data_IF_518285726684
#
_entry.id   IF_518285726684
#
_cell.length_a   1.000
_cell.length_b   1.000
_cell.length_c   1.000
_cell.angle_alpha   90.00
_cell.angle_beta   90.00
_cell.angle_gamma   90.00
#
_symmetry.space_group_name_H-M   'P 1'
#
loop_
_entity.id
_entity.type
_entity.pdbx_description
1 polymer ?
#
# COMPACT_ATOMS: atom_id res chain seq x y z
N UNK A 1 16.93 14.54 -11.88
CA UNK A 1 15.84 14.75 -12.60
C UNK A 1 16.14 14.54 -14.23
N UNK A 2 15.07 14.31 -14.81
CA UNK A 2 15.39 13.94 -16.38
C UNK A 2 15.73 14.89 -17.27
N UNK A 3 16.68 14.87 -18.33
CA UNK A 3 17.33 15.81 -18.43
C UNK A 3 17.19 15.94 -19.95
N UNK A 4 17.29 14.69 -20.85
CA UNK A 4 17.33 14.45 -22.06
C UNK A 4 16.37 13.81 -22.42
N UNK A 5 16.05 14.10 -23.85
CA UNK A 5 14.57 13.80 -24.82
C UNK A 5 14.72 12.50 -25.96
N UNK A 6 13.97 11.67 -26.14
CA UNK A 6 14.60 10.51 -27.05
C UNK A 6 13.09 10.82 -28.03
N UNK A 7 13.06 10.84 -29.55
CA UNK A 7 12.41 11.16 -30.51
C UNK A 7 12.60 9.70 -30.97
N UNK A 8 11.30 9.10 -31.08
CA UNK A 8 10.78 7.85 -32.10
C UNK A 8 10.16 8.29 -32.99
N UNK A 9 10.46 7.59 -34.46
CA UNK A 9 9.38 7.93 -35.46
C UNK A 9 8.15 6.52 -35.59
N UNK A 10 7.28 6.66 -35.33
CA UNK A 10 6.21 5.38 -35.09
C UNK A 10 5.05 5.73 -36.46
N UNK A 11 4.24 4.52 -36.39
CA UNK A 11 3.11 5.36 -37.50
C UNK A 11 1.78 4.80 -36.38
N UNK A 12 0.97 5.34 -36.93
CA UNK A 12 -0.11 5.97 -36.51
C UNK A 12 -1.02 5.24 -35.53
N UNK A 13 -1.04 3.75 -35.56
CA UNK A 13 -0.90 2.86 -35.17
C UNK A 13 -0.79 2.43 -34.02
N UNK A 14 0.98 2.47 -33.73
CA UNK A 14 1.86 1.70 -33.06
C UNK A 14 1.91 3.06 -32.37
N UNK A 15 1.55 4.14 -32.52
CA UNK A 15 1.05 5.14 -31.27
C UNK A 15 0.08 5.02 -30.79
N UNK A 16 -0.84 4.58 -31.41
CA UNK A 16 -2.08 4.40 -30.70
C UNK A 16 -2.47 3.16 -29.90
N UNK A 17 -1.70 2.24 -30.02
CA UNK A 17 -0.87 0.78 -29.49
C UNK A 17 -0.56 0.97 -28.16
N UNK A 18 0.45 1.97 -28.55
CA UNK A 18 1.40 2.47 -27.10
C UNK A 18 0.29 2.94 -25.70
N UNK A 19 -0.57 4.34 -26.33
CA UNK A 19 -1.64 4.76 -25.63
C UNK A 19 -2.38 4.02 -25.10
N UNK A 20 -2.72 2.72 -25.51
CA UNK A 20 -3.69 1.87 -24.71
C UNK A 20 -2.63 1.07 -24.02
N UNK A 21 -1.75 0.33 -24.36
CA UNK A 21 -1.28 -0.09 -23.49
C UNK A 21 -0.59 0.36 -21.88
N UNK A 22 -0.20 2.06 -22.42
CA UNK A 22 -0.11 2.88 -20.87
C UNK A 22 -1.35 2.99 -20.48
N UNK A 23 -2.34 3.45 -21.12
CA UNK A 23 -3.90 3.57 -20.42
C UNK A 23 -4.40 2.67 -19.33
N UNK A 24 -4.12 1.03 -19.82
CA UNK A 24 -4.44 -0.14 -19.50
C UNK A 24 -3.65 -0.10 -18.20
N UNK A 25 -1.97 0.29 -18.43
CA UNK A 25 -1.42 0.10 -17.17
C UNK A 25 -1.34 1.25 -15.98
N UNK A 26 -2.05 2.26 -16.39
CA UNK A 26 -1.90 3.37 -16.01
C UNK A 26 -0.52 4.26 -15.67
N UNK A 27 -0.13 3.66 -16.78
CA UNK A 27 1.30 4.91 -17.08
C UNK A 27 1.35 5.59 -17.87
N UNK A 28 1.92 6.62 -17.57
CA UNK A 28 2.57 7.81 -18.80
C UNK A 28 3.41 6.89 -19.65
N UNK A 29 3.28 7.05 -21.20
CA UNK A 29 4.32 6.75 -21.84
C UNK A 29 5.61 6.58 -22.22
N UNK A 30 6.10 7.49 -20.98
CA UNK A 30 7.65 7.68 -20.88
C UNK A 30 7.80 6.33 -19.68
N UNK A 31 6.96 6.09 -18.76
CA UNK A 31 7.51 5.23 -18.14
C UNK A 31 7.11 4.03 -18.55
N UNK A 32 5.92 3.40 -19.40
CA UNK A 32 5.93 2.45 -20.33
C UNK A 32 7.38 1.93 -21.13
N UNK A 33 7.83 3.05 -21.31
CA UNK A 33 8.91 2.86 -22.74
C UNK A 33 10.17 2.26 -21.61
N UNK A 34 10.59 3.03 -20.68
CA UNK A 34 11.55 2.96 -19.77
C UNK A 34 11.33 1.41 -18.88
N UNK A 35 10.34 1.30 -17.91
CA UNK A 35 10.23 -0.10 -17.45
C UNK A 35 9.86 -1.08 -18.36
N UNK A 36 9.49 -1.11 -19.31
CA UNK A 36 9.83 -2.42 -20.72
C UNK A 36 11.20 -2.52 -21.63
N UNK A 37 11.87 -1.49 -21.47
CA UNK A 37 12.94 -1.34 -22.25
C UNK A 37 14.18 -1.43 -21.40
N UNK A 38 14.04 -0.75 -20.24
CA UNK A 38 14.83 -0.68 -19.01
C UNK A 38 15.10 -1.39 -18.01
N UNK A 39 13.53 -2.38 -18.07
CA UNK A 39 13.66 -3.15 -16.70
C UNK A 39 13.37 -2.41 -15.50
N UNK A 40 12.91 -0.65 -15.99
CA UNK A 40 12.87 -0.55 -14.58
C UNK A 40 11.53 -1.06 -13.71
N UNK A 41 11.26 -1.13 -12.92
CA UNK A 41 10.82 -1.68 -11.66
C UNK A 41 9.49 -0.73 -11.77
N UNK A 42 7.90 -1.12 -12.26
CA UNK A 42 6.94 -0.26 -12.65
C UNK A 42 6.70 0.74 -11.12
N UNK A 43 7.22 2.03 -11.08
CA UNK A 43 7.36 2.95 -9.80
C UNK A 43 5.90 2.76 -9.73
N UNK A 44 4.89 3.33 -10.39
CA UNK A 44 3.28 3.05 -10.02
C UNK A 44 2.87 2.15 -8.95
N UNK A 45 3.02 1.12 -9.51
CA UNK A 45 2.77 -0.29 -8.78
C UNK A 45 3.06 -0.04 -7.32
N UNK A 46 4.41 -0.06 -7.31
CA UNK A 46 5.03 0.69 -6.13
C UNK A 46 4.86 1.61 -5.72
N UNK A 47 4.54 2.82 -6.26
CA UNK A 47 3.80 3.91 -5.72
C UNK A 47 2.40 3.91 -5.01
N UNK A 48 1.67 3.35 -5.57
CA UNK A 48 0.09 2.48 -5.18
C UNK A 48 0.37 1.48 -3.68
N UNK A 49 1.27 0.90 -3.86
CA UNK A 49 1.23 -0.31 -2.76
C UNK A 49 1.86 1.11 -1.23
N UNK A 50 3.06 1.48 -1.61
CA UNK A 50 3.45 2.51 -0.54
C UNK A 50 2.43 3.40 -0.32
N UNK A 51 1.22 3.72 -0.82
CA UNK A 51 0.43 4.75 -0.32
C UNK A 51 -0.81 4.17 0.16
N UNK A 52 -0.88 2.53 -0.04
CA UNK A 52 -1.67 1.71 0.74
C UNK A 52 -1.13 1.09 2.30
N UNK A 53 0.33 0.90 2.05
CA UNK A 53 0.81 0.89 3.72
C UNK A 53 0.66 1.81 3.82
N UNK A 54 0.86 3.03 3.84
CA UNK A 54 1.03 4.42 4.53
C UNK A 54 -0.37 4.69 4.86
N UNK A 55 -1.25 4.72 4.12
CA UNK A 55 -2.75 4.39 4.68
C UNK A 55 -2.78 3.22 5.92
N UNK A 56 -2.96 2.30 6.05
CA UNK A 56 -2.80 1.29 7.32
C UNK A 56 -1.87 1.92 8.02
N UNK A 57 -0.30 2.60 8.09
CA UNK A 57 0.31 2.98 9.13
C UNK A 57 -1.13 4.48 10.00
N UNK A 58 -1.59 4.60 9.12
CA UNK A 58 -2.39 6.04 9.98
C UNK A 58 -3.65 4.76 10.99
N UNK A 59 -4.65 4.34 10.24
CA UNK A 59 -5.43 3.63 11.22
C UNK A 59 -4.61 2.80 12.03
N UNK A 60 -3.37 2.06 12.03
CA UNK A 60 -3.01 1.49 13.09
C UNK A 60 -2.61 2.69 14.45
N UNK A 61 -2.29 3.55 13.68
CA UNK A 61 -2.27 4.72 15.22
C UNK A 61 -3.45 5.09 15.63
N UNK A 62 -4.65 5.23 15.34
CA UNK A 62 -6.22 5.28 16.14
C UNK A 62 -6.21 4.42 16.46
N UNK A 63 -5.88 2.88 16.72
CA UNK A 63 -5.84 1.93 17.06
C UNK A 63 -4.84 1.86 18.83
N UNK A 64 -3.64 2.53 18.68
CA UNK A 64 -2.34 2.68 19.54
C UNK A 64 -3.38 3.39 20.20
N UNK A 65 -4.16 4.80 19.78
CA UNK A 65 -4.63 5.76 20.47
C UNK A 65 -5.62 4.90 21.63
N UNK A 66 -6.55 4.39 21.07
CA UNK A 66 -7.40 3.01 21.35
C UNK A 66 -6.96 2.49 22.69
N UNK A 67 -6.09 1.79 22.64
CA UNK A 67 -5.46 0.97 23.78
C UNK A 67 -4.88 2.15 24.59
N UNK A 68 -4.23 2.93 24.33
CA UNK A 68 -4.05 3.84 25.72
C UNK A 68 -4.55 4.55 26.45
N UNK A 69 -6.20 5.03 25.85
CA UNK A 69 -7.50 5.03 26.26
C UNK A 69 -7.76 4.36 27.45
N UNK A 70 -7.73 2.90 26.64
CA UNK A 70 -8.44 1.84 27.38
C UNK A 70 -7.75 1.93 28.72
N UNK A 71 -6.33 1.94 28.47
CA UNK A 71 -5.32 1.79 29.64
C UNK A 71 -5.21 2.82 30.42
N UNK A 72 -5.50 4.00 30.24
CA UNK A 72 -5.92 5.24 31.19
C UNK A 72 -7.25 5.33 32.05
N UNK A 73 -8.23 4.71 31.26
CA UNK A 73 -9.34 4.19 31.74
C UNK A 73 -9.44 3.70 32.85
N UNK A 74 -8.65 2.28 32.96
CA UNK A 74 -8.77 0.76 33.71
C UNK A 74 -7.87 1.66 34.79
N UNK A 75 -6.40 2.45 34.56
CA UNK A 75 -5.65 2.81 35.59
C UNK A 75 -6.59 3.74 36.72
N UNK A 76 -7.35 4.07 35.65
CA UNK A 76 -7.92 5.48 36.91
C UNK A 76 -8.77 4.88 37.61
N UNK A 77 -9.85 4.23 36.82
CA UNK A 77 -11.03 3.80 37.56
C UNK A 77 -10.64 2.09 38.17
N UNK A 78 -9.29 1.70 38.22
CA UNK A 78 -9.06 0.26 38.74
C UNK A 78 -10.05 -0.69 38.94
N UNK A 79 -10.34 -0.56 37.46
CA UNK A 79 -11.41 -1.70 37.43
C UNK A 79 -12.09 -1.55 35.58
N UNK A 80 -12.17 -3.03 35.02
CA UNK A 80 -12.05 -3.44 34.10
C UNK A 80 -13.27 -4.70 33.94
N UNK A 81 -14.21 -4.67 33.25
CA UNK A 81 -15.01 -5.83 33.18
C UNK A 81 -14.25 -7.24 32.81
N UNK A 82 -14.41 -8.41 33.28
CA UNK A 82 -13.62 -9.43 32.88
C UNK A 82 -13.97 -9.76 30.89
N UNK A 83 -15.77 -9.19 30.84
CA UNK A 83 -16.13 -9.54 29.21
C UNK A 83 -15.56 -8.53 28.69
N UNK A 84 -15.16 -7.30 28.91
CA UNK A 84 -15.09 -6.35 28.40
C UNK A 84 -13.25 -6.50 27.81
N UNK A 85 -12.35 -6.71 28.81
CA UNK A 85 -11.39 -6.78 28.64
C UNK A 85 -10.86 -8.84 27.71
N UNK A 86 -11.89 -9.45 27.49
CA UNK A 86 -11.97 -10.39 26.77
C UNK A 86 -12.00 -9.94 25.77
N UNK A 87 -13.07 -8.87 24.93
CA UNK A 87 -13.54 -8.77 23.78
C UNK A 87 -11.81 -7.66 23.37
N UNK A 88 -11.98 -7.04 24.28
CA UNK A 88 -10.65 -6.33 23.48
C UNK A 88 -9.85 -6.85 23.35
N UNK A 89 -9.44 -7.84 24.19
CA UNK A 89 -8.19 -9.00 23.59
C UNK A 89 -8.40 -9.89 22.52
N UNK A 90 -9.75 -9.79 22.11
CA UNK A 90 -9.91 -10.85 20.69
C UNK A 90 -9.77 -9.98 19.69
N UNK A 91 -10.51 -8.55 19.99
CA UNK A 91 -10.15 -7.36 18.60
C UNK A 91 -9.03 -7.46 18.40
N UNK A 92 -7.87 -7.64 19.14
CA UNK A 92 -6.22 -7.08 19.49
C UNK A 92 -5.93 -8.29 18.73
N UNK A 93 -6.18 -9.93 19.05
CA UNK A 93 -5.76 -10.57 18.37
C UNK A 93 -6.47 -10.68 16.86
N UNK A 94 -7.58 -10.59 16.45
CA UNK A 94 -8.39 -10.31 14.70
C UNK A 94 -7.07 -9.10 14.19
N UNK A 95 -7.09 -8.23 15.07
CA UNK A 95 -6.23 -6.95 14.11
C UNK A 95 -4.73 -7.15 13.84
N UNK A 96 -3.80 -7.92 14.97
CA UNK A 96 -2.55 -8.95 14.36
C UNK A 96 -2.65 -9.87 13.41
N UNK A 97 -3.57 -10.69 13.06
CA UNK A 97 -4.25 -11.53 12.13
C UNK A 97 -4.42 -10.77 10.58
N UNK A 98 -4.88 -9.65 10.61
CA UNK A 98 -5.11 -9.00 9.80
C UNK A 98 -4.17 -7.87 9.41
N UNK A 99 -3.10 -7.73 10.26
CA UNK A 99 -1.86 -7.08 9.78
C UNK A 99 -0.83 -7.71 9.59
N UNK A 100 -0.89 -9.02 9.69
CA UNK A 100 0.43 -10.03 9.42
C UNK A 100 -0.20 -10.58 8.23
N UNK A 101 -1.31 -10.79 7.44
CA UNK A 101 -1.96 -11.33 6.27
C UNK A 101 -1.49 -9.95 5.29
N UNK A 102 -1.84 -8.97 5.74
CA UNK A 102 -1.46 -7.03 4.59
C UNK A 102 -0.38 -7.54 4.59
N UNK A 103 0.62 -7.72 5.21
CA UNK A 103 1.96 -7.81 5.32
C UNK A 103 2.37 -8.79 4.02
N UNK A 104 1.60 -9.78 4.74
CA UNK A 104 2.23 -11.05 3.67
C UNK A 104 2.04 -10.97 2.24
N UNK A 105 1.04 -10.55 1.71
CA UNK A 105 0.50 -10.18 0.60
C UNK A 105 1.32 -8.82 -0.09
N UNK A 106 1.66 -7.83 0.73
CA UNK A 106 2.56 -6.66 0.92
C UNK A 106 3.66 -7.13 -0.09
N UNK A 107 4.74 -8.40 0.96
CA UNK A 107 5.74 -9.00 0.31
C UNK A 107 5.81 -9.77 -1.08
N UNK A 108 3.94 -10.72 -1.05
CA UNK A 108 4.27 -11.40 -2.55
C UNK A 108 4.46 -10.27 -3.29
N UNK A 109 3.67 -9.10 -3.29
CA UNK A 109 3.33 -8.09 -4.40
C UNK A 109 4.70 -7.97 -5.16
N UNK A 110 6.13 -7.39 -3.90
CA UNK A 110 7.04 -6.60 -3.97
C UNK A 110 7.93 -7.89 -4.61
N UNK A 111 7.52 -9.07 -4.42
CA UNK A 111 9.02 -9.97 -4.47
C UNK A 111 8.30 -10.55 -5.99
N UNK A 112 7.24 -11.36 -6.50
CA UNK A 112 6.52 -11.70 -7.68
C UNK A 112 6.55 -10.99 -8.51
N UNK A 113 7.66 -9.42 -8.55
CA UNK A 113 7.86 -8.47 -9.33
C UNK A 113 9.80 -8.32 -9.62
#
# INVERSE_FOLDING_TARGET
>A
MRDKFIQIRVSEKEKNEFLKIASERELSLTDLILTDVLKLRDKTKHRKIMNLLNQENFDYSKVSTNINQVAKYVNTNQKIDENTLKEFNNLLRELIILKNKANDLAYKYVMEL
#
